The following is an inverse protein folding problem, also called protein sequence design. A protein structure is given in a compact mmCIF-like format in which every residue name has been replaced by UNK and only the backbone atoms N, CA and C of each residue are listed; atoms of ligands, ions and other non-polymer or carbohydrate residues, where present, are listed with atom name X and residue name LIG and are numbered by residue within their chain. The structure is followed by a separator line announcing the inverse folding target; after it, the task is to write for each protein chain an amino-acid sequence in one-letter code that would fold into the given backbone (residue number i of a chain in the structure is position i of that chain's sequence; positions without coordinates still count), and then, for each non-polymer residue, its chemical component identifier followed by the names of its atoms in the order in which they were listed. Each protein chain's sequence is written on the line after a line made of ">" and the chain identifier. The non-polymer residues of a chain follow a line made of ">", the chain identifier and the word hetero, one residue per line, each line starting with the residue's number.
data_IF_247202320730
#
_entry.id   IF_247202320730
#
_cell.length_a   1.000
_cell.length_b   1.000
_cell.length_c   1.000
_cell.angle_alpha   90.00
_cell.angle_beta   90.00
_cell.angle_gamma   90.00
#
_symmetry.space_group_name_H-M   'P 1'
#
loop_
_entity.id
_entity.type
_entity.pdbx_description
1 polymer ?
#
# COMPACT_ATOMS: atom_id res chain seq x y z
N UNK A 1 12.39 -4.36 -4.47
CA UNK A 1 11.31 -4.39 -4.22
C UNK A 1 10.66 -4.19 -3.28
N UNK A 2 11.11 -4.42 -1.96
CA UNK A 2 10.55 -3.70 -0.35
C UNK A 2 10.27 -2.02 -0.54
N UNK A 3 11.67 -1.56 -0.97
CA UNK A 3 11.10 0.28 -1.34
C UNK A 3 10.12 0.76 -2.49
N UNK A 4 9.91 0.01 -3.05
CA UNK A 4 8.81 0.27 -4.16
C UNK A 4 7.67 0.06 -3.65
N UNK A 5 7.55 -1.52 -3.47
CA UNK A 5 6.18 -2.10 -2.61
C UNK A 5 5.51 -0.78 -1.32
N UNK A 6 6.73 -0.18 -0.68
CA UNK A 6 6.60 0.74 0.54
C UNK A 6 5.99 1.81 -0.04
N UNK A 7 6.73 2.76 -1.31
CA UNK A 7 6.55 3.80 -1.77
C UNK A 7 5.17 3.58 -2.30
N UNK A 8 4.45 2.61 -3.15
CA UNK A 8 3.11 2.22 -3.35
C UNK A 8 2.08 2.23 -2.23
N UNK A 9 3.07 1.47 -0.68
CA UNK A 9 1.96 1.92 0.03
C UNK A 9 1.77 2.93 0.76
N UNK A 10 2.60 3.95 0.86
CA UNK A 10 2.11 5.31 1.28
C UNK A 10 1.51 6.26 0.21
N UNK A 11 1.66 5.91 -1.34
CA UNK A 11 0.97 6.65 -1.75
C UNK A 11 -0.95 6.25 -1.43
N UNK A 12 -0.98 4.68 -1.82
CA UNK A 12 -2.38 4.34 -1.79
C UNK A 12 -3.24 4.57 -0.38
N UNK A 13 -2.40 4.85 0.80
CA UNK A 13 -2.80 4.62 1.86
C UNK A 13 -3.16 6.40 2.25
N UNK A 14 -2.46 7.17 1.63
CA UNK A 14 -3.27 8.35 1.47
C UNK A 14 -4.12 8.96 0.28
N UNK A 15 -4.29 8.02 -0.63
CA UNK A 15 -5.37 8.28 -1.49
C UNK A 15 -6.61 8.58 -0.89
N UNK A 16 -7.39 9.07 -1.46
CA UNK A 16 -9.19 8.99 -1.44
C UNK A 16 -10.01 8.37 -1.35
N UNK A 17 -9.50 8.23 -2.56
CA UNK A 17 -10.37 7.12 -3.55
C UNK A 17 -10.81 5.91 -3.37
N UNK A 18 -10.25 5.19 -1.88
CA UNK A 18 -10.36 3.83 -1.63
C UNK A 18 -10.46 4.17 -0.02
N UNK A 19 -11.43 5.22 0.37
CA UNK A 19 -11.05 4.92 1.55
C UNK A 19 -11.99 4.61 2.34
N UNK A 20 -13.21 3.22 2.06
CA UNK A 20 -14.07 2.53 2.61
C UNK A 20 -13.54 1.17 2.53
N UNK A 21 -12.28 0.88 1.57
CA UNK A 21 -11.95 -0.46 1.62
C UNK A 21 -11.09 -1.23 2.64
N UNK A 22 -11.13 -2.61 2.90
CA UNK A 22 -10.76 -3.12 3.99
C UNK A 22 -9.13 -3.55 3.41
N UNK A 23 -8.79 -3.88 4.84
CA UNK A 23 -6.94 -4.08 4.60
C UNK A 23 -6.78 -5.23 3.86
N UNK A 24 -7.69 -6.44 3.72
CA UNK A 24 -7.40 -7.26 2.74
C UNK A 24 -7.85 -6.98 1.23
N UNK A 25 -8.70 -5.84 1.13
CA UNK A 25 -8.99 -5.63 -0.26
C UNK A 25 -7.84 -4.53 -0.28
N UNK A 26 -7.42 -3.84 0.06
CA UNK A 26 -5.78 -3.11 0.58
C UNK A 26 -4.92 -3.42 -0.39
N UNK A 27 -4.49 -4.26 0.36
CA UNK A 27 -3.49 -5.52 0.18
C UNK A 27 -3.23 -6.43 -1.11
N UNK A 28 -4.51 -6.49 -1.52
CA UNK A 28 -4.79 -7.06 -2.90
C UNK A 28 -4.76 -6.39 -4.12
N UNK A 29 -5.05 -5.16 -3.89
CA UNK A 29 -5.18 -4.20 -4.51
C UNK A 29 -3.67 -3.51 -4.76
N UNK A 30 -2.91 -3.27 -4.17
CA UNK A 30 -1.35 -2.94 -4.12
C UNK A 30 -0.46 -3.43 -4.57
N UNK A 31 -0.90 -5.45 -4.26
CA UNK A 31 -0.35 -6.33 -5.10
C UNK A 31 -0.38 -6.27 -6.16
N UNK A 32 -1.73 -5.96 -7.02
CA UNK A 32 -1.64 -6.07 -8.39
C UNK A 32 -1.08 -4.93 -8.81
N UNK A 33 -1.31 -3.43 -8.10
CA UNK A 33 -0.63 -2.49 -8.51
C UNK A 33 1.06 -2.56 -8.97
N UNK A 34 1.54 -3.17 -8.00
CA UNK A 34 3.36 -3.83 -7.71
C UNK A 34 3.64 -4.52 -9.26
N UNK A 35 2.10 -5.36 -9.12
CA UNK A 35 2.93 -6.46 -10.66
C UNK A 35 2.81 -5.98 -11.76
N UNK A 36 1.87 -4.92 -12.00
CA UNK A 36 1.45 -4.30 -13.36
C UNK A 36 2.64 -3.44 -13.73
N UNK A 37 2.82 -2.58 -12.73
CA UNK A 37 4.16 -1.57 -12.75
C UNK A 37 5.41 -2.67 -12.60
N UNK A 38 5.49 -3.26 -12.15
CA UNK A 38 6.86 -4.18 -12.27
C UNK A 38 6.84 -5.22 -13.65
N UNK A 39 6.20 -5.68 -14.08
CA UNK A 39 5.80 -6.13 -15.61
C UNK A 39 6.21 -4.78 -16.85
N UNK A 40 5.39 -3.73 -16.64
CA UNK A 40 5.64 -2.83 -17.21
C UNK A 40 7.40 -2.23 -17.21
N UNK A 41 7.77 -1.98 -16.20
CA UNK A 41 9.29 -1.55 -15.71
C UNK A 41 10.29 -2.48 -16.42
N UNK A 42 9.86 -3.88 -17.19
CA UNK A 42 10.79 -4.45 -16.81
C UNK A 42 10.74 -5.08 -18.67
N UNK A 43 9.40 -4.73 -19.40
CA UNK A 43 8.97 -5.21 -20.99
C UNK A 43 8.91 -6.30 -20.61
N UNK A 44 8.80 -6.95 -19.85
CA UNK A 44 8.19 -8.73 -20.02
C UNK A 44 6.88 -8.61 -20.91
N UNK A 45 6.71 -9.49 -21.42
CA UNK A 45 5.32 -10.03 -22.17
C UNK A 45 4.72 -10.23 -21.36
N UNK A 46 3.43 -9.70 -21.24
CA UNK A 46 2.20 -10.47 -20.37
C UNK A 46 2.27 -11.79 -20.06
N UNK A 47 3.11 -12.50 -19.64
CA UNK A 47 3.34 -14.29 -19.73
C UNK A 47 2.47 -14.58 -18.25
N UNK A 48 2.31 -13.24 -17.50
CA UNK A 48 2.21 -13.55 -15.94
C UNK A 48 3.30 -13.52 -15.24
N UNK A 49 2.88 -13.20 -13.59
CA UNK A 49 3.84 -13.42 -12.77
C UNK A 49 3.67 -15.52 -12.50
N UNK A 50 3.90 -16.08 -12.34
CA UNK A 50 4.04 -17.68 -11.37
C UNK A 50 2.99 -16.73 -10.29
N UNK A 51 2.18 -17.73 -10.08
CA UNK A 51 1.03 -17.53 -8.83
C UNK A 51 1.64 -17.55 -7.83
N UNK A 52 3.19 -18.66 -7.64
CA UNK A 52 4.03 -18.86 -6.09
C UNK A 52 4.49 -16.80 -6.41
N UNK A 53 4.69 -16.71 -7.25
CA UNK A 53 5.39 -15.40 -7.09
C UNK A 53 4.97 -14.15 -6.50
N UNK A 54 3.31 -14.33 -7.36
CA UNK A 54 2.08 -13.43 -6.77
C UNK A 54 2.15 -13.18 -5.43
N UNK A 55 1.95 -14.66 -4.68
CA UNK A 55 2.25 -15.19 -3.45
C UNK A 55 3.20 -14.41 -2.21
N UNK A 56 4.37 -14.46 -2.62
CA UNK A 56 5.43 -14.14 -2.14
C UNK A 56 4.97 -12.50 -1.79
N UNK A 57 4.44 -11.82 -2.99
CA UNK A 57 4.80 -10.66 -2.91
C UNK A 57 3.27 -10.08 -2.19
N UNK A 58 2.24 -10.32 -2.21
CA UNK A 58 1.11 -10.44 -1.40
C UNK A 58 1.71 -10.21 -0.03
N UNK A 59 2.52 -11.67 0.36
CA UNK A 59 2.94 -11.56 1.77
C UNK A 59 3.93 -10.33 1.79
N UNK A 60 4.76 -10.01 1.20
CA UNK A 60 5.44 -8.89 1.76
C UNK A 60 4.87 -7.68 1.87
N UNK A 61 3.66 -7.39 0.85
CA UNK A 61 2.93 -5.82 0.77
C UNK A 61 2.26 -6.47 2.57
N UNK A 62 1.63 -7.40 2.62
CA UNK A 62 0.76 -7.37 3.82
C UNK A 62 2.08 -7.34 5.24
N UNK A 63 3.46 -7.93 5.38
CA UNK A 63 4.14 -7.60 6.32
C UNK A 63 4.33 -6.40 6.34
N UNK A 64 5.29 -5.65 4.90
CA UNK A 64 5.10 -4.04 4.87
C UNK A 64 3.85 -2.99 5.77
N UNK A 65 2.78 -3.46 5.12
CA UNK A 65 1.12 -2.88 5.56
C UNK A 65 0.89 -2.39 6.97
N UNK A 66 1.66 -3.94 7.68
CA UNK A 66 1.77 -3.86 8.97
C UNK A 66 2.67 -2.98 9.60
N UNK A 67 3.64 -3.26 9.16
CA UNK A 67 4.38 -2.69 9.91
C UNK A 67 4.26 -1.11 9.70
N UNK A 68 3.93 -0.45 8.57
CA UNK A 68 3.26 1.01 8.59
C UNK A 68 2.77 1.10 9.37
N UNK A 69 1.38 0.50 9.15
CA UNK A 69 0.08 0.73 9.78
C UNK A 69 -0.05 0.45 11.50
N UNK A 70 1.36 0.00 12.14
CA UNK A 70 1.97 -0.43 13.66
C UNK A 70 0.47 -1.60 14.01
N UNK A 71 0.15 -2.31 13.16
CA UNK A 71 -0.96 -3.47 13.46
C UNK A 71 -2.18 -2.34 13.62
N UNK A 72 -2.65 -1.06 13.90
CA UNK A 72 -3.82 -1.04 13.71
C UNK A 72 -5.07 -1.44 12.93
N UNK A 73 -6.30 -1.88 13.97
CA UNK A 73 -7.22 -2.74 13.66
C UNK A 73 -8.07 -2.16 12.71
N UNK A 74 -8.08 -0.99 11.61
CA UNK A 74 -8.31 -1.05 10.79
C UNK A 74 -7.92 0.21 9.58
N UNK A 75 -7.61 -0.51 8.33
CA UNK A 75 -7.40 0.85 7.68
C UNK A 75 -7.83 2.07 7.80
N UNK A 76 -8.90 2.40 7.50
CA UNK A 76 -10.22 3.21 7.88
C UNK A 76 -9.66 4.61 9.01
N UNK A 77 -9.56 3.69 10.10
CA UNK A 77 -8.66 4.23 11.71
C UNK A 77 -7.54 4.41 11.49
N UNK A 78 -6.51 4.21 10.55
CA UNK A 78 -5.12 4.62 10.75
C UNK A 78 -5.12 5.97 9.64
N UNK A 79 -5.91 5.96 8.80
CA UNK A 79 -6.17 6.86 7.63
C UNK A 79 -6.29 8.65 8.12
N UNK A 80 -7.52 8.11 9.23
CA UNK A 80 -7.99 8.88 9.81
C UNK A 80 -6.90 9.69 10.68
N UNK A 81 -6.28 8.91 11.44
CA UNK A 81 -5.20 9.08 12.25
C UNK A 81 -3.70 9.97 11.69
N UNK A 82 -3.62 9.60 10.45
CA UNK A 82 -2.78 10.18 9.31
C UNK A 82 -3.43 12.07 8.83
N UNK A 83 -4.65 11.86 8.90
CA UNK A 83 -5.36 13.02 8.39
C UNK A 83 -5.20 14.43 9.79
N UNK A 84 -5.22 13.96 10.81
CA UNK A 84 -5.17 14.35 11.98
C UNK A 84 -3.90 14.68 12.49
N UNK A 85 -3.06 14.28 12.25
CA UNK A 85 -1.59 14.37 12.36
C UNK A 85 -1.33 15.53 11.51
N UNK A 86 -1.55 15.45 9.80
CA UNK A 86 -1.05 16.05 9.35
C UNK A 86 -1.87 17.76 9.25
N UNK A 87 -2.85 18.34 9.79
CA UNK A 87 -3.67 19.33 10.35
C UNK A 87 -2.71 19.57 11.09
N UNK A 88 -2.15 19.24 12.48
CA UNK A 88 -1.50 19.38 13.91
C UNK A 88 -0.44 19.88 13.05
N UNK A 89 0.44 19.46 12.33
CA UNK A 89 2.13 19.99 11.95
C UNK A 89 1.69 21.62 11.11
N UNK A 90 0.58 21.42 10.45
CA UNK A 90 0.36 23.15 9.77
C UNK A 90 -0.20 24.26 11.11
N UNK A 91 -0.47 24.00 12.08
CA UNK A 91 -0.51 24.88 13.09
C UNK A 91 0.94 25.29 14.12
N UNK A 92 1.87 24.48 13.86
CA UNK A 92 2.97 25.11 14.96
C UNK A 92 4.23 25.66 13.98
N UNK A 93 3.67 25.99 13.37
CA UNK A 93 4.53 27.27 12.57
C UNK A 93 3.34 28.80 12.26
N UNK A 94 3.52 29.18 13.31
CA UNK A 94 2.85 30.86 13.44
C UNK A 94 3.01 31.45 14.88
#
# INVERSE_FOLDING_TARGET
>A
MKKMILQIIEEEIKSTHNISETADQFVERVTQLFVDEFQHLKMYAPLGLDVEVIEEVQQEVLDLYRIKTYGHYSLQSYRIALLQKDDTTSETIN
#
